data_IF_884598169747
#
_entry.id   IF_884598169747
#
_cell.length_a   1.000
_cell.length_b   1.000
_cell.length_c   1.000
_cell.angle_alpha   90.00
_cell.angle_beta   90.00
_cell.angle_gamma   90.00
#
_symmetry.space_group_name_H-M   'P 1'
#
loop_
_entity.id
_entity.type
_entity.pdbx_description
1 polymer ?
#
# COMPACT_ATOMS: atom_id res chain seq x y z
N UNK A 1 17.27 -22.46 -1.77
CA UNK A 1 18.27 -21.46 -1.24
C UNK A 1 18.50 -20.06 -2.34
N UNK A 2 18.30 -19.15 -2.14
CA UNK A 2 18.34 -17.68 -2.35
C UNK A 2 20.09 -17.78 -2.79
N UNK A 3 20.23 -17.16 -3.71
CA UNK A 3 21.60 -16.63 -4.18
C UNK A 3 21.96 -15.28 -3.29
N UNK A 4 20.74 -14.61 -3.03
CA UNK A 4 21.54 -13.39 -2.53
C UNK A 4 20.61 -13.09 -0.91
N UNK A 5 21.01 -12.09 -0.53
CA UNK A 5 20.62 -11.84 0.88
C UNK A 5 20.59 -10.51 0.95
N UNK A 6 19.72 -9.90 1.77
CA UNK A 6 19.56 -8.20 1.85
C UNK A 6 20.21 -7.84 3.52
N UNK A 7 20.66 -7.04 3.74
CA UNK A 7 21.01 -6.95 5.17
C UNK A 7 20.87 -5.47 5.19
N UNK A 8 19.94 -4.80 6.50
CA UNK A 8 19.35 -3.91 6.17
C UNK A 8 19.46 -3.49 7.68
N UNK A 9 19.78 -2.12 8.36
CA UNK A 9 19.71 -1.53 9.52
C UNK A 9 18.55 -1.90 10.36
N UNK A 10 18.43 -2.67 11.39
CA UNK A 10 17.27 -3.07 12.38
C UNK A 10 16.56 -1.54 12.86
N UNK A 11 15.38 -1.49 13.06
CA UNK A 11 14.71 0.18 13.43
C UNK A 11 14.22 -0.94 15.26
N UNK A 12 14.76 -0.61 15.90
CA UNK A 12 14.46 -1.21 17.42
C UNK A 12 13.07 -0.81 18.06
N UNK A 13 13.07 0.36 18.02
CA UNK A 13 11.46 1.05 18.18
C UNK A 13 10.69 1.62 17.02
N UNK A 14 10.47 -0.32 16.45
CA UNK A 14 9.92 0.27 15.49
C UNK A 14 7.93 0.27 15.46
N UNK A 15 7.28 1.41 15.30
CA UNK A 15 5.88 1.65 15.15
C UNK A 15 5.65 1.74 13.64
N UNK A 16 4.59 0.69 13.36
CA UNK A 16 4.08 0.53 11.64
C UNK A 16 3.00 0.89 11.38
N UNK A 17 2.90 1.65 10.24
CA UNK A 17 1.79 2.70 9.55
C UNK A 17 2.00 2.17 8.70
N UNK A 18 0.40 2.24 8.09
CA UNK A 18 0.22 1.75 6.24
C UNK A 18 -0.82 2.76 5.94
N UNK A 19 -0.58 2.86 4.51
CA UNK A 19 -1.96 4.01 4.01
C UNK A 19 -1.68 3.29 2.21
N UNK A 20 -3.44 3.59 2.35
CA UNK A 20 -3.60 3.10 1.82
C UNK A 20 -3.70 4.60 -0.07
N UNK A 21 -3.23 4.40 -0.93
CA UNK A 21 -3.63 5.05 -2.04
C UNK A 21 -4.18 4.68 -3.40
N UNK A 22 -5.32 5.50 -3.68
CA UNK A 22 -6.43 4.87 -5.04
C UNK A 22 -6.56 5.81 -5.80
N UNK A 23 -6.13 5.89 -7.39
CA UNK A 23 -6.26 6.37 -8.57
C UNK A 23 -5.03 5.98 -9.22
N UNK A 24 -4.35 7.06 -10.39
CA UNK A 24 -3.63 6.69 -10.85
C UNK A 24 -2.19 8.11 -10.75
N UNK A 25 -1.57 8.22 -12.42
CA UNK A 25 0.00 8.91 -11.88
C UNK A 25 -0.63 10.39 -12.05
N UNK A 26 -1.58 11.18 -12.26
CA UNK A 26 -2.41 12.56 -12.36
C UNK A 26 -3.42 12.43 -11.13
N UNK A 27 -4.04 11.98 -11.02
CA UNK A 27 -5.02 11.70 -9.22
C UNK A 27 -4.60 10.70 -8.96
N UNK A 28 -4.30 10.67 -7.97
CA UNK A 28 -4.92 10.24 -6.39
C UNK A 28 -4.62 10.41 -5.53
N UNK A 29 -5.70 10.08 -4.31
CA UNK A 29 -5.83 10.08 -3.20
C UNK A 29 -5.22 9.31 -2.20
N UNK A 30 -4.97 9.44 -0.96
CA UNK A 30 -4.70 9.09 0.35
C UNK A 30 -5.84 8.48 1.28
N UNK A 31 -5.94 7.39 1.68
CA UNK A 31 -6.61 6.75 2.70
C UNK A 31 -6.29 7.64 4.26
N UNK A 32 -7.11 7.22 5.31
CA UNK A 32 -6.60 7.32 6.77
C UNK A 32 -5.37 6.56 6.86
N UNK A 33 -4.57 6.76 7.48
CA UNK A 33 -3.59 5.85 8.09
C UNK A 33 -4.42 4.98 9.28
N UNK A 34 -3.39 3.20 8.90
CA UNK A 34 -3.77 2.55 10.35
C UNK A 34 -2.62 2.43 10.71
N UNK A 35 -2.34 1.87 12.06
CA UNK A 35 -1.54 1.42 13.30
C UNK A 35 -1.94 -0.09 13.10
N UNK A 36 -1.40 -1.16 12.70
CA UNK A 36 -1.66 -2.56 13.31
C UNK A 36 -0.82 -2.59 14.79
N UNK A 37 -1.54 -3.08 15.44
CA UNK A 37 -1.39 -3.12 16.83
C UNK A 37 -0.81 -4.65 17.17
N UNK A 38 0.51 -5.18 17.25
CA UNK A 38 1.05 -6.01 17.51
C UNK A 38 0.97 -6.57 19.03
N UNK A 39 0.12 -7.26 19.55
CA UNK A 39 0.40 -8.48 20.12
C UNK A 39 1.51 -9.00 20.51
N UNK A 40 2.22 -8.09 21.34
CA UNK A 40 3.64 -9.11 22.26
C UNK A 40 4.81 -9.88 21.50
N UNK A 41 6.08 -9.30 21.25
CA UNK A 41 6.79 -9.86 20.38
C UNK A 41 6.98 -9.86 18.73
N UNK A 42 7.79 -9.45 17.22
CA UNK A 42 7.75 -9.43 16.41
C UNK A 42 7.06 -10.87 15.99
N UNK A 43 5.68 -10.34 15.44
CA UNK A 43 4.66 -11.34 14.54
C UNK A 43 5.80 -12.19 13.38
N UNK A 44 6.52 -13.09 14.02
CA UNK A 44 6.75 -13.94 12.66
C UNK A 44 6.29 -13.83 11.45
N UNK A 45 7.32 -14.61 10.09
CA UNK A 45 6.75 -14.68 9.11
C UNK A 45 5.79 -16.04 9.11
N UNK A 46 5.37 -16.71 9.84
CA UNK A 46 4.49 -17.52 10.46
C UNK A 46 3.11 -17.50 10.95
N UNK A 47 3.51 -16.48 11.49
CA UNK A 47 2.05 -15.31 12.45
C UNK A 47 1.63 -14.82 11.43
N UNK A 48 2.37 -14.04 10.62
CA UNK A 48 1.89 -13.20 9.19
C UNK A 48 0.83 -14.22 8.76
N UNK A 49 1.36 -15.72 7.79
CA UNK A 49 1.09 -15.96 6.52
C UNK A 49 0.63 -17.57 7.01
N UNK A 50 0.86 -17.88 8.29
CA UNK A 50 0.86 -19.23 8.39
C UNK A 50 -0.25 -19.79 9.59
N UNK A 51 -0.64 -18.30 10.27
CA UNK A 51 -1.61 -18.51 11.52
C UNK A 51 -2.60 -19.21 11.61
N UNK A 52 -2.24 -20.97 11.44
CA UNK A 52 -3.36 -21.45 11.24
C UNK A 52 -2.53 -23.11 12.41
N UNK A 53 -2.85 -22.53 13.66
CA UNK A 53 -2.62 -23.76 14.04
C UNK A 53 -4.19 -24.76 13.87
N UNK A 54 -4.14 -25.86 14.01
CA UNK A 54 -4.71 -27.09 13.19
C UNK A 54 -6.23 -26.95 14.18
N UNK A 55 -6.52 -26.25 14.37
CA UNK A 55 -8.42 -26.30 15.24
C UNK A 55 -8.93 -24.78 15.41
N UNK A 56 -8.46 -23.65 14.70
CA UNK A 56 -9.44 -22.65 14.53
C UNK A 56 -10.36 -21.92 12.78
N UNK A 57 -11.47 -21.96 13.13
CA UNK A 57 -11.94 -21.53 11.45
C UNK A 57 -10.89 -20.51 11.39
N UNK A 58 -10.30 -19.89 9.53
CA UNK A 58 -9.62 -19.08 8.85
C UNK A 58 -10.74 -17.52 9.30
N UNK A 59 -10.99 -17.04 10.44
CA UNK A 59 -11.33 -16.14 11.20
C UNK A 59 -9.74 -15.21 9.91
N UNK A 60 -10.30 -14.85 8.65
CA UNK A 60 -9.67 -14.07 7.42
C UNK A 60 -9.48 -12.41 8.07
N UNK A 61 -8.73 -11.92 7.68
CA UNK A 61 -7.98 -10.30 8.73
C UNK A 61 -8.68 -9.81 9.76
N UNK A 62 -9.38 -10.33 10.06
CA UNK A 62 -9.97 -9.81 11.53
C UNK A 62 -9.37 -10.15 12.83
N UNK A 63 -8.34 -10.93 12.85
CA UNK A 63 -7.58 -11.32 14.17
C UNK A 63 -6.75 -10.31 14.01
N UNK A 64 -6.14 -9.48 13.34
CA UNK A 64 -5.22 -8.51 13.82
C UNK A 64 -5.76 -7.24 14.39
N UNK A 65 -5.46 -6.62 15.66
CA UNK A 65 -6.10 -5.54 16.35
C UNK A 65 -5.62 -4.24 15.75
N UNK A 66 -6.18 -3.40 14.72
CA UNK A 66 -5.80 -2.23 14.09
C UNK A 66 -6.19 -0.71 14.72
N UNK A 67 -5.86 -0.45 14.92
CA UNK A 67 -6.03 1.03 15.02
C UNK A 67 -6.08 2.08 14.04
N UNK A 68 -7.40 2.25 13.94
CA UNK A 68 -8.11 3.22 12.40
C UNK A 68 -9.10 4.30 12.75
N UNK A 69 -8.74 5.28 12.49
CA UNK A 69 -7.06 6.14 12.14
C UNK A 69 -6.16 6.08 13.20
N UNK A 70 -5.19 5.89 12.86
CA UNK A 70 -3.96 5.63 13.71
C UNK A 70 -4.05 6.91 14.74
N UNK A 71 -3.67 6.60 15.50
CA UNK A 71 -3.33 7.71 16.83
C UNK A 71 -2.38 8.24 16.35
N UNK A 72 -1.68 9.12 15.75
CA UNK A 72 -0.88 10.28 14.81
C UNK A 72 -0.71 11.49 15.23
N UNK A 73 0.35 12.54 15.62
CA UNK A 73 0.13 13.87 15.26
C UNK A 73 -0.31 14.05 13.89
N UNK A 74 -0.74 14.81 13.95
CA UNK A 74 -1.16 15.98 12.63
C UNK A 74 -0.23 15.76 11.28
N UNK A 75 0.71 16.71 11.76
CA UNK A 75 1.74 16.88 10.92
C UNK A 75 2.27 15.59 10.46
N UNK A 76 2.49 14.66 10.91
CA UNK A 76 3.12 12.80 10.93
C UNK A 76 2.03 12.82 10.03
N UNK A 77 0.62 12.42 10.21
CA UNK A 77 -0.26 11.66 9.36
C UNK A 77 -0.43 12.85 8.05
N UNK A 78 -0.13 14.36 8.10
CA UNK A 78 0.03 14.62 6.76
C UNK A 78 1.01 14.72 5.80
N UNK A 79 2.24 14.11 6.95
CA UNK A 79 4.02 13.87 5.73
C UNK A 79 3.56 12.53 5.36
N UNK A 80 2.66 11.20 6.09
CA UNK A 80 2.65 10.16 5.47
C UNK A 80 2.18 10.05 4.29
N UNK A 81 0.51 10.57 4.41
CA UNK A 81 -0.37 10.95 3.01
C UNK A 81 0.17 11.47 2.02
N UNK A 82 0.89 12.75 2.02
CA UNK A 82 1.42 12.58 0.82
C UNK A 82 2.28 12.30 0.54
N UNK A 83 3.41 11.42 1.49
CA UNK A 83 4.64 10.95 1.03
C UNK A 83 3.90 9.23 0.40
N UNK A 84 3.02 8.52 0.88
CA UNK A 84 2.00 7.82 0.08
C UNK A 84 1.50 7.81 -1.18
N UNK A 85 1.03 9.16 -1.33
CA UNK A 85 0.66 9.47 -2.75
C UNK A 85 1.74 9.82 -4.00
N UNK A 86 3.34 10.27 -3.04
CA UNK A 86 4.60 10.60 -3.68
C UNK A 86 5.07 9.31 -4.75
N UNK A 87 5.41 8.17 -3.15
CA UNK A 87 5.67 6.71 -4.10
C UNK A 87 4.61 6.06 -4.54
N UNK A 88 3.31 6.05 -4.98
CA UNK A 88 2.18 5.69 -5.65
C UNK A 88 3.06 6.47 -7.19
N UNK A 89 2.81 7.72 -7.51
CA UNK A 89 3.04 8.32 -8.34
C UNK A 89 4.28 8.01 -9.17
N UNK A 90 5.72 8.15 -8.64
CA UNK A 90 7.26 7.57 -8.91
C UNK A 90 7.06 6.15 -9.16
N UNK A 91 6.59 5.31 -8.75
CA UNK A 91 6.44 3.66 -8.97
C UNK A 91 5.52 3.42 -10.04
N UNK A 92 4.59 4.69 -10.73
CA UNK A 92 3.96 4.55 -11.82
C UNK A 92 2.64 3.49 -11.44
N UNK A 93 1.68 3.45 -10.30
CA UNK A 93 0.87 2.74 -10.08
C UNK A 93 -0.49 2.97 -10.92
N UNK A 94 -1.39 2.47 -10.83
CA UNK A 94 -2.46 2.36 -11.03
C UNK A 94 -3.49 1.86 -10.43
N UNK A 95 -4.75 2.38 -10.09
CA UNK A 95 -5.94 1.45 -9.35
C UNK A 95 -5.56 1.79 -8.07
N UNK A 96 -5.84 0.63 -6.82
CA UNK A 96 -5.34 1.20 -5.64
C UNK A 96 -3.88 -0.20 -5.34
N UNK A 97 -3.14 0.87 -4.02
CA UNK A 97 -2.21 -0.04 -3.56
C UNK A 97 -2.07 0.75 -1.88
N UNK A 98 -1.29 -0.08 -1.41
CA UNK A 98 -1.14 -0.21 0.14
C UNK A 98 0.29 0.35 0.15
N UNK A 99 0.44 1.25 1.18
CA UNK A 99 1.78 2.22 1.43
C UNK A 99 2.50 1.36 2.50
N UNK A 100 3.16 0.58 3.22
CA UNK A 100 3.44 0.48 4.53
C UNK A 100 4.94 1.17 4.72
N UNK A 101 4.75 1.93 6.04
CA UNK A 101 5.55 2.85 6.68
C UNK A 101 5.95 1.94 7.93
N UNK A 102 7.78 2.63 8.43
CA UNK A 102 7.97 2.67 9.51
C UNK A 102 9.05 3.89 10.36
N UNK A 103 8.28 3.69 11.59
CA UNK A 103 8.72 4.89 12.34
C UNK A 103 9.90 4.59 13.54
N UNK A 104 10.63 4.85 13.50
CA UNK A 104 11.78 4.98 14.25
C UNK A 104 10.82 5.82 15.75
N UNK A 105 10.31 5.25 16.47
CA UNK A 105 9.95 6.16 17.46
C UNK A 105 11.16 6.02 18.31
N UNK A 106 12.55 5.85 18.01
CA UNK A 106 14.42 6.22 19.03
C UNK A 106 14.22 7.82 17.95
N UNK A 107 14.18 8.17 17.12
CA UNK A 107 14.65 9.72 16.21
C UNK A 107 13.48 10.30 15.32
N UNK A 108 12.59 9.66 15.46
CA UNK A 108 10.96 10.41 14.78
C UNK A 108 11.30 10.15 13.09
N UNK A 109 12.51 9.52 13.03
CA UNK A 109 12.58 9.29 11.38
C UNK A 109 11.68 8.50 10.63
N UNK A 110 10.59 8.66 9.55
CA UNK A 110 9.91 7.94 9.10
C UNK A 110 10.28 7.35 7.37
N UNK A 111 10.52 5.53 7.15
CA UNK A 111 10.89 5.17 6.03
C UNK A 111 9.72 4.77 5.32
N UNK A 112 9.76 4.62 4.06
CA UNK A 112 8.56 4.31 3.19
C UNK A 112 9.21 2.71 3.10
N UNK A 113 8.56 1.90 3.34
CA UNK A 113 9.16 0.58 4.17
C UNK A 113 8.89 -0.64 2.17
N UNK A 114 7.56 -0.75 2.09
CA UNK A 114 7.03 -1.76 0.86
C UNK A 114 5.72 -1.00 0.38
N UNK A 115 5.44 -1.25 -0.98
CA UNK A 115 4.33 -1.15 -1.28
C UNK A 115 3.29 -2.72 -1.64
N UNK A 116 2.48 -2.50 -1.42
CA UNK A 116 2.02 -3.77 -1.76
C UNK A 116 0.64 -3.40 -3.22
N UNK A 117 1.00 -3.44 -3.95
CA UNK A 117 0.16 -3.38 -5.43
C UNK A 117 -1.29 -3.76 -5.53
N UNK A 118 -1.51 -5.12 -5.08
CA UNK A 118 -2.68 -5.51 -5.05
C UNK A 118 -2.73 -6.08 -3.12
N UNK A 119 -3.20 -5.19 -2.49
CA UNK A 119 -3.66 -5.46 -1.29
C UNK A 119 -4.80 -6.37 -0.67
N UNK A 120 -4.49 -6.93 0.04
CA UNK A 120 -5.59 -7.90 0.78
C UNK A 120 -7.08 -6.82 0.93
N UNK A 121 -7.92 -8.01 0.14
CA UNK A 121 -9.65 -6.87 0.49
C UNK A 121 -9.34 -5.97 -0.35
N UNK A 122 -8.62 -5.41 -1.02
CA UNK A 122 -8.05 -4.07 -1.74
C UNK A 122 -8.16 -3.00 -0.44
N UNK A 123 -7.98 -3.27 0.90
CA UNK A 123 -7.73 -2.05 1.88
C UNK A 123 -8.86 -1.43 1.80
N UNK A 124 -9.89 -2.28 1.75
CA UNK A 124 -11.64 -1.66 1.91
C UNK A 124 -11.83 -1.14 3.29
N UNK A 125 -11.33 -1.56 4.18
CA UNK A 125 -11.70 -1.05 5.49
C UNK A 125 -10.67 0.11 5.67
N UNK A 126 -9.52 0.79 5.19
CA UNK A 126 -9.40 2.38 5.16
C UNK A 126 -10.15 2.81 4.43
N UNK A 127 -10.78 2.60 2.83
CA UNK A 127 -11.95 3.23 2.27
C UNK A 127 -12.77 3.62 3.01
N UNK A 128 -13.22 2.93 3.43
CA UNK A 128 -15.14 2.95 4.31
C UNK A 128 -14.61 3.84 5.55
N UNK A 129 -13.09 3.73 6.32
CA UNK A 129 -12.74 4.55 7.08
C UNK A 129 -12.67 6.41 7.00
N UNK A 130 -11.97 6.15 5.13
CA UNK A 130 -12.26 7.62 4.46
C UNK A 130 -13.34 7.59 4.33
N UNK A 131 -14.23 7.06 4.34
CA UNK A 131 -15.70 7.65 3.60
C UNK A 131 -16.33 7.14 2.40
N UNK A 132 -15.29 6.04 1.97
CA UNK A 132 -15.38 5.69 0.62
C UNK A 132 -15.71 3.90 0.46
N UNK A 133 -17.58 4.27 0.43
CA UNK A 133 -17.79 2.45 0.28
C UNK A 133 -17.29 1.57 -0.86
N UNK A 134 -17.54 0.25 -0.47
CA UNK A 134 -17.09 -0.72 -1.36
C UNK A 134 -17.46 -0.43 -2.20
N UNK A 135 -18.22 -0.73 -2.68
CA UNK A 135 -18.98 -0.09 -3.90
C UNK A 135 -18.62 1.18 -5.01
N UNK A 136 -18.55 2.05 -4.23
CA UNK A 136 -17.76 3.26 -5.01
C UNK A 136 -16.04 2.98 -5.36
N UNK A 137 -15.57 1.93 -4.04
CA UNK A 137 -14.56 1.99 -4.30
C UNK A 137 -14.08 1.00 -5.75
N UNK A 138 -15.02 -0.57 -6.10
CA UNK A 138 -14.96 -0.81 -7.08
C UNK A 138 -15.44 -0.13 -8.21
N UNK A 139 -16.06 0.55 -8.40
CA UNK A 139 -16.31 1.80 -9.57
C UNK A 139 -15.25 2.47 -10.20
N UNK A 140 -15.20 3.37 -8.96
CA UNK A 140 -13.47 3.79 -9.33
C UNK A 140 -12.65 2.90 -9.81
N UNK A 141 -12.21 2.22 -9.67
CA UNK A 141 -11.32 0.93 -9.51
C UNK A 141 -11.69 0.61 -11.12
N UNK A 142 -12.89 0.20 -11.60
CA UNK A 142 -12.97 -0.26 -12.36
C UNK A 142 -13.07 1.30 -14.08
N UNK A 143 -13.86 2.44 -13.70
CA UNK A 143 -13.11 3.19 -14.35
C UNK A 143 -11.44 3.83 -14.74
N UNK A 144 -10.63 3.45 -13.31
CA UNK A 144 -9.11 3.95 -13.80
C UNK A 144 -9.09 2.64 -14.89
N UNK A 145 -9.64 1.37 -14.71
CA UNK A 145 -8.77 0.25 -15.39
C UNK A 145 -9.26 0.77 -16.63
N UNK A 146 -10.67 1.27 -17.40
CA UNK A 146 -11.25 1.73 -18.85
C UNK A 146 -9.99 3.17 -19.16
N UNK A 147 -9.87 3.92 -17.83
CA UNK A 147 -9.05 4.59 -18.28
C UNK A 147 -7.64 4.42 -19.03
N UNK A 148 -6.88 3.77 -17.96
CA UNK A 148 -5.71 3.27 -18.62
C UNK A 148 -5.80 2.04 -20.05
N UNK A 149 -6.39 1.43 -20.71
CA UNK A 149 -7.05 0.82 -21.55
C UNK A 149 -7.14 1.93 -22.33
N UNK A 150 -8.06 2.93 -22.82
CA UNK A 150 -7.85 3.93 -23.44
C UNK A 150 -6.32 4.36 -23.92
N UNK A 151 -6.17 5.23 -22.73
CA UNK A 151 -4.93 5.64 -22.62
C UNK A 151 -3.77 4.93 -23.46
N UNK A 152 -3.67 3.91 -23.13
CA UNK A 152 -2.96 2.36 -24.20
C UNK A 152 -2.80 2.40 -25.40
N UNK A 153 -4.14 2.18 -26.08
CA UNK A 153 -4.82 2.33 -27.17
C UNK A 153 -4.32 3.26 -27.81
N UNK A 154 -3.82 4.39 -27.69
CA UNK A 154 -3.23 6.37 -28.09
C UNK A 154 -2.21 5.86 -28.68
N UNK A 155 -1.18 4.84 -28.01
CA UNK A 155 0.10 4.94 -27.84
C UNK A 155 0.12 4.18 -29.01
N UNK A 156 1.48 4.98 -29.79
CA UNK A 156 2.05 4.14 -31.34
C UNK A 156 2.95 3.04 -30.82
N UNK A 157 2.73 1.99 -30.89
CA UNK A 157 3.65 1.21 -30.52
C UNK A 157 4.69 0.50 -31.86
N UNK A 158 4.60 0.87 -32.83
CA UNK A 158 5.35 0.73 -34.16
C UNK A 158 5.44 1.75 -35.01
N UNK A 159 6.20 1.81 -35.70
CA UNK A 159 6.64 2.65 -36.52
C UNK A 159 6.82 2.58 -38.03
N UNK A 160 5.88 2.74 -39.13
CA UNK A 160 6.10 1.94 -40.51
C UNK A 160 7.57 2.62 -41.22
N UNK A 161 8.18 4.00 -40.93
CA UNK A 161 9.05 4.17 -41.41
C UNK A 161 10.61 3.66 -40.32
N UNK A 162 11.24 3.37 -41.43
CA UNK A 162 12.72 2.77 -41.51
C UNK A 162 12.99 3.91 -41.10
N UNK A 163 14.06 4.20 -40.16
CA UNK A 163 14.94 5.43 -39.36
C UNK A 163 16.18 5.12 -39.93
N UNK A 164 16.37 4.08 -40.14
CA UNK A 164 18.01 3.76 -41.15
C UNK A 164 17.79 3.65 -42.82
N UNK A 165 17.21 4.44 -43.16
CA UNK A 165 16.81 4.38 -44.84
C UNK A 165 17.31 5.62 -45.28
N UNK A 166 18.37 6.14 -44.91
CA UNK A 166 19.64 7.11 -45.64
C UNK A 166 21.07 6.87 -45.70
#
# INVERSE_FOLDING_TARGET
YSKRIIVECLVEKLKEINCSVLGDYYDCVPSVCEAPVRSGEILSYEDKYLGGGKNKPSEGMHSTVREIPANLPEDVTAFIRKTACQTFRVLACDGVSRIDFMIDEANGNIYVNEINTIPGSLSFYLWEATGVKFDELVDRLIAIAFKRKRDSEFKTTSYSDNIFAY
#
